data_IF_278566835849
#
_entry.id   IF_278566835849
#
_cell.length_a   1.000
_cell.length_b   1.000
_cell.length_c   1.000
_cell.angle_alpha   90.00
_cell.angle_beta   90.00
_cell.angle_gamma   90.00
#
_symmetry.space_group_name_H-M   'P 1'
#
loop_
_entity.id
_entity.type
_entity.pdbx_description
1 polymer ?
#
# COMPACT_ATOMS: atom_id res chain seq x y z
N UNK A 1 2.67 -15.18 11.29
CA UNK A 1 3.22 -13.76 12.06
C UNK A 1 2.83 -12.99 11.20
N UNK A 2 2.16 -11.80 11.53
CA UNK A 2 1.87 -10.32 11.24
C UNK A 2 1.58 -9.23 12.37
N UNK A 3 0.33 -8.95 12.43
CA UNK A 3 0.53 -7.67 13.22
C UNK A 3 0.33 -8.45 14.50
N UNK A 4 0.19 -7.37 15.77
CA UNK A 4 0.63 -7.46 16.85
C UNK A 4 -1.16 -7.39 17.57
N UNK A 5 -2.14 -6.91 16.79
CA UNK A 5 -3.13 -6.62 16.77
C UNK A 5 -3.62 -6.37 15.85
N UNK A 6 -5.08 -7.09 15.62
CA UNK A 6 -6.32 -7.03 13.78
C UNK A 6 -6.07 -5.57 14.17
N UNK A 7 -6.59 -4.61 15.41
CA UNK A 7 -7.38 -3.08 15.12
C UNK A 7 -6.69 -2.48 16.15
N UNK A 8 -7.06 -1.02 16.38
CA UNK A 8 -6.67 -0.73 17.38
C UNK A 8 -7.15 0.68 17.37
N UNK A 9 -7.92 1.27 18.24
CA UNK A 9 -8.56 2.19 18.10
C UNK A 9 -7.89 3.78 19.04
N UNK A 10 -6.65 3.59 18.66
CA UNK A 10 -5.55 4.99 18.74
C UNK A 10 -5.63 5.08 20.12
N UNK A 11 -5.25 6.21 20.42
CA UNK A 11 -5.03 6.81 21.74
C UNK A 11 -5.91 5.57 23.41
N UNK A 12 -7.18 5.31 23.02
CA UNK A 12 -7.80 4.53 23.87
C UNK A 12 -6.96 3.08 24.22
N UNK A 13 -5.96 2.78 23.48
CA UNK A 13 -5.56 1.25 23.68
C UNK A 13 -4.00 1.42 22.98
N UNK A 14 -2.95 0.30 23.62
CA UNK A 14 -1.48 0.90 23.33
C UNK A 14 -1.62 0.67 21.80
N UNK A 15 -0.68 1.75 21.33
CA UNK A 15 -1.24 2.52 19.88
C UNK A 15 -0.08 2.34 19.44
N UNK A 16 0.96 1.22 19.58
CA UNK A 16 2.21 0.80 18.92
C UNK A 16 1.82 -0.58 18.28
N UNK A 17 1.76 -0.81 17.37
CA UNK A 17 1.12 -1.67 16.24
C UNK A 17 2.99 -2.15 15.80
N UNK A 18 2.79 -3.38 16.02
CA UNK A 18 4.65 -3.87 15.28
C UNK A 18 4.22 -5.42 14.30
N UNK A 19 4.69 -4.95 13.52
CA UNK A 19 4.59 -6.34 12.24
C UNK A 19 5.46 -7.19 12.44
N UNK A 20 4.96 -8.39 12.32
CA UNK A 20 6.56 -9.42 12.52
C UNK A 20 6.50 -10.17 11.34
N UNK A 21 7.17 -10.09 9.88
CA UNK A 21 7.71 -11.33 9.12
C UNK A 21 7.39 -12.17 9.06
N UNK A 22 6.12 -13.15 8.40
CA UNK A 22 6.35 -14.24 8.25
C UNK A 22 7.54 -15.47 7.72
N UNK A 23 8.27 -14.28 6.51
CA UNK A 23 9.47 -14.53 5.92
C UNK A 23 10.09 -14.90 6.78
N UNK A 24 10.79 -14.26 7.69
CA UNK A 24 12.24 -13.72 8.67
C UNK A 24 12.43 -13.42 10.06
N UNK A 25 11.14 -13.40 11.07
CA UNK A 25 10.87 -13.35 11.89
C UNK A 25 11.37 -11.88 12.72
N UNK A 26 11.64 -11.27 11.46
CA UNK A 26 12.02 -9.27 11.21
C UNK A 26 10.74 -8.59 12.37
N UNK A 27 10.92 -8.30 13.10
CA UNK A 27 9.84 -7.39 13.78
C UNK A 27 10.17 -5.90 13.34
N UNK A 28 8.96 -5.11 12.84
CA UNK A 28 9.05 -3.43 12.78
C UNK A 28 7.91 -2.27 12.63
N UNK A 29 7.39 -1.94 13.68
CA UNK A 29 6.85 -0.81 14.06
C UNK A 29 6.04 0.38 12.96
N UNK A 30 4.69 -0.37 12.61
CA UNK A 30 4.03 0.32 11.93
C UNK A 30 3.82 1.41 12.48
N UNK A 31 3.24 1.73 13.90
CA UNK A 31 3.09 2.95 14.48
C UNK A 31 3.96 3.04 15.56
N UNK A 32 4.38 4.02 15.97
CA UNK A 32 4.86 4.76 17.53
C UNK A 32 4.09 4.59 18.43
N UNK A 33 4.54 4.73 19.95
CA UNK A 33 4.13 4.36 21.04
C UNK A 33 3.08 5.54 20.73
N UNK A 34 3.06 6.62 20.22
CA UNK A 34 1.29 7.62 20.17
C UNK A 34 0.83 7.70 18.89
N UNK A 35 1.07 6.28 18.62
CA UNK A 35 0.10 6.01 17.22
C UNK A 35 0.38 6.52 16.08
N UNK A 36 1.14 7.06 16.20
CA UNK A 36 1.53 8.01 14.74
C UNK A 36 2.46 6.78 13.49
N UNK A 37 2.03 6.77 12.24
CA UNK A 37 2.32 5.83 11.48
C UNK A 37 3.94 6.01 11.02
N UNK A 38 4.88 4.56 11.03
CA UNK A 38 6.59 4.76 10.49
C UNK A 38 6.30 4.65 9.52
N UNK A 39 7.61 5.68 9.21
CA UNK A 39 7.73 5.42 7.70
C UNK A 39 6.22 6.14 6.75
N UNK A 40 5.39 6.84 6.78
CA UNK A 40 4.44 7.25 6.78
C UNK A 40 4.42 7.46 5.19
N UNK A 41 3.86 6.51 3.64
CA UNK A 41 4.54 6.99 2.57
C UNK A 41 2.91 8.06 1.98
N UNK A 42 2.42 9.04 2.96
CA UNK A 42 1.68 9.98 1.87
C UNK A 42 0.14 9.82 2.13
N UNK A 43 -0.88 10.30 1.58
CA UNK A 43 -1.97 10.11 0.98
C UNK A 43 -2.48 10.61 -0.35
N UNK A 44 -2.64 9.96 -1.09
CA UNK A 44 -3.71 10.71 -2.69
C UNK A 44 -4.61 11.33 -2.21
N UNK A 45 -4.24 12.77 -2.61
CA UNK A 45 -5.81 13.68 -1.88
C UNK A 45 -6.44 14.10 -3.18
N UNK A 46 -7.72 13.38 -3.67
CA UNK A 46 -8.52 13.55 -4.72
C UNK A 46 -9.79 14.48 -3.95
N UNK A 47 -9.65 15.42 -5.00
CA UNK A 47 -10.75 16.38 -4.70
C UNK A 47 -11.82 16.23 -4.15
N UNK A 48 -12.82 14.64 -4.79
CA UNK A 48 -13.88 14.02 -4.73
C UNK A 48 -14.21 13.39 -3.48
N UNK A 49 -13.58 13.09 -2.75
CA UNK A 49 -13.54 12.69 -1.13
C UNK A 49 -13.17 13.56 -0.29
N UNK A 50 -11.69 14.67 -0.48
CA UNK A 50 -11.75 15.33 0.35
C UNK A 50 -12.90 16.32 0.54
N UNK A 51 -13.44 16.62 -0.09
CA UNK A 51 -14.95 17.57 0.16
C UNK A 51 -15.60 16.96 1.51
N UNK A 52 -15.78 15.76 1.71
CA UNK A 52 -16.23 15.11 2.93
C UNK A 52 -15.84 15.01 3.94
N UNK A 53 -14.25 15.76 4.31
CA UNK A 53 -13.42 15.75 5.47
C UNK A 53 -14.55 16.91 6.03
N UNK A 54 -14.87 16.90 7.37
CA UNK A 54 -15.48 18.03 8.19
C UNK A 54 -14.71 18.49 9.05
N UNK A 55 -13.48 18.10 9.71
CA UNK A 55 -12.70 18.03 10.83
C UNK A 55 -10.88 18.48 10.54
N UNK A 56 -10.53 19.59 11.04
CA UNK A 56 -8.71 20.05 10.65
C UNK A 56 -8.29 18.62 11.34
N UNK A 57 -7.06 17.54 10.68
CA UNK A 57 -6.22 17.24 11.32
C UNK A 57 -6.76 15.88 11.06
N UNK A 58 -7.89 15.86 10.14
CA UNK A 58 -8.51 14.18 9.70
C UNK A 58 -7.17 13.47 9.08
N UNK A 59 -6.23 14.30 8.22
CA UNK A 59 -4.84 13.45 7.63
C UNK A 59 -4.07 13.61 8.49
N UNK A 60 -3.91 14.09 9.49
CA UNK A 60 -2.50 13.76 9.95
C UNK A 60 -2.08 12.34 10.18
N UNK A 61 -0.54 11.71 9.94
CA UNK A 61 -0.53 10.35 10.01
C UNK A 61 -0.58 9.79 11.13
N UNK A 62 -1.86 9.62 12.13
CA UNK A 62 -1.94 8.98 13.42
C UNK A 62 -3.26 8.33 13.33
N UNK A 63 -3.15 7.17 14.14
CA UNK A 63 -4.09 6.51 14.74
C UNK A 63 -5.36 7.25 15.34
N UNK A 64 -5.99 7.79 15.35
CA UNK A 64 -7.73 8.69 16.22
C UNK A 64 -8.81 7.86 16.78
N UNK A 65 -8.98 6.77 15.28
CA UNK A 65 -9.90 5.93 15.43
C UNK A 65 -9.90 4.75 15.08
N UNK A 66 -10.78 4.02 15.14
CA UNK A 66 -10.54 2.31 14.65
C UNK A 66 -9.90 2.08 13.05
N UNK A 67 -8.37 1.81 13.44
CA UNK A 67 -7.73 1.37 12.28
C UNK A 67 -7.57 -0.37 12.23
N UNK A 68 -7.61 -0.63 11.11
CA UNK A 68 -7.84 -2.41 11.18
C UNK A 68 -6.68 -3.30 10.03
N UNK A 69 -5.81 -3.78 10.60
CA UNK A 69 -4.58 -4.46 10.15
C UNK A 69 -4.75 -6.21 9.91
N UNK A 70 -4.99 -6.39 8.64
CA UNK A 70 -4.88 -7.89 8.25
C UNK A 70 -4.48 -8.32 6.87
N UNK A 71 -4.40 -9.14 6.92
CA UNK A 71 -4.00 -10.06 5.39
C UNK A 71 -4.83 -9.14 4.35
N UNK A 72 -4.17 -8.94 3.21
CA UNK A 72 -4.69 -8.78 1.88
C UNK A 72 -4.69 -9.74 1.52
N UNK A 73 -3.86 -10.53 0.45
CA UNK A 73 -3.57 -11.53 -0.17
C UNK A 73 -2.69 -12.16 0.20
N UNK A 74 -2.34 -13.22 -0.77
CA UNK A 74 -0.63 -14.58 -0.43
C UNK A 74 0.39 -13.04 -0.68
N UNK A 75 0.39 -12.06 -0.78
CA UNK A 75 1.53 -11.30 -1.07
C UNK A 75 1.45 -9.98 -0.30
N UNK A 76 0.70 -9.89 0.60
CA UNK A 76 0.06 -8.47 0.89
C UNK A 76 -0.25 -8.47 2.01
N UNK A 77 0.02 -6.89 2.94
CA UNK A 77 -1.35 -6.91 3.90
C UNK A 77 -1.75 -5.63 3.75
N UNK A 78 -3.29 -5.36 4.64
CA UNK A 78 -3.74 -3.88 4.37
C UNK A 78 -3.59 -3.30 5.85
N UNK A 79 -3.74 -2.32 5.61
CA UNK A 79 -3.80 -1.59 7.00
C UNK A 79 -5.24 -0.75 6.24
N UNK A 80 -6.57 -0.69 6.83
CA UNK A 80 -7.53 0.86 6.57
C UNK A 80 -7.74 1.45 8.15
N UNK A 81 -7.39 2.31 8.07
CA UNK A 81 -7.36 3.95 8.36
C UNK A 81 -8.57 4.38 8.62
N UNK A 82 -9.10 4.54 9.69
CA UNK A 82 -10.69 5.27 9.47
C UNK A 82 -10.03 6.75 10.35
N UNK A 83 -10.42 7.77 9.00
CA UNK A 83 -9.57 9.07 9.26
C UNK A 83 -11.16 10.36 10.05
N UNK A 84 -11.90 9.63 9.59
CA UNK A 84 -13.08 10.37 10.11
C UNK A 84 -14.68 9.38 10.07
N UNK A 85 -15.15 9.31 11.53
CA UNK A 85 -15.80 8.01 11.92
C UNK A 85 -17.76 8.72 11.16
N UNK A 86 -18.52 7.98 11.21
CA UNK A 86 -19.65 8.83 10.55
C UNK A 86 -20.45 9.61 11.78
N UNK A 87 -21.23 10.18 11.63
CA UNK A 87 -22.25 11.25 12.67
C UNK A 87 -22.93 10.49 14.25
N UNK A 88 -22.98 9.17 13.75
CA UNK A 88 -22.97 8.59 15.55
C UNK A 88 -21.91 8.14 16.32
N UNK A 89 -20.88 8.34 16.14
CA UNK A 89 -19.58 9.10 17.02
C UNK A 89 -19.88 9.69 17.68
N UNK A 90 -20.39 10.99 17.49
CA UNK A 90 -21.09 12.04 18.13
C UNK A 90 -21.60 11.78 18.95
N UNK A 91 -22.75 11.13 18.89
CA UNK A 91 -23.85 10.53 19.69
C UNK A 91 -23.81 10.37 20.91
N UNK A 92 -24.29 10.88 21.76
CA UNK A 92 -24.55 10.35 23.40
C UNK A 92 -25.07 9.17 23.46
N UNK A 93 -25.27 8.91 24.80
CA UNK A 93 -26.13 7.70 25.25
C UNK A 93 -27.43 7.66 24.45
N UNK A 94 -28.32 9.06 24.74
CA UNK A 94 -29.58 9.43 24.48
C UNK A 94 -29.67 9.36 22.89
N UNK A 95 -28.84 9.22 21.83
CA UNK A 95 -28.97 9.89 20.41
C UNK A 95 -28.60 11.01 20.20
N UNK A 96 -28.41 12.11 21.29
CA UNK A 96 -28.25 13.10 20.99
C UNK A 96 -26.86 13.78 20.53
N UNK A 97 -26.23 14.66 19.50
CA UNK A 97 -25.48 15.61 18.97
C UNK A 97 -24.68 14.51 17.88
N UNK A 98 -25.53 13.71 16.98
CA UNK A 98 -25.42 13.26 15.56
C UNK A 98 -25.11 13.94 14.61
N UNK A 99 -24.11 14.23 13.84
CA UNK A 99 -24.03 15.06 12.85
C UNK A 99 -24.23 13.99 11.47
N UNK A 100 -23.97 14.76 10.54
CA UNK A 100 -24.13 14.54 8.90
C UNK A 100 -22.87 13.81 8.65
N UNK A 101 -21.85 13.61 9.58
CA UNK A 101 -20.52 13.11 8.84
C UNK A 101 -20.71 11.60 7.97
N UNK A 102 -20.17 11.85 6.94
CA UNK A 102 -19.59 10.38 6.06
C UNK A 102 -18.35 9.65 7.09
N UNK A 103 -18.41 8.37 7.12
CA UNK A 103 -17.14 7.90 7.56
C UNK A 103 -16.39 7.70 6.74
N UNK A 104 -15.25 8.24 6.45
CA UNK A 104 -13.89 8.00 5.18
C UNK A 104 -13.15 7.09 6.32
N UNK A 105 -12.73 5.96 5.44
CA UNK A 105 -11.58 4.71 5.54
C UNK A 105 -10.23 5.42 4.23
N UNK A 106 -9.31 5.42 4.69
CA UNK A 106 -8.43 5.09 3.62
C UNK A 106 -7.69 3.39 4.05
N UNK A 107 -7.19 3.09 2.94
CA UNK A 107 -6.35 2.04 2.72
C UNK A 107 -4.83 2.55 2.40
N UNK A 108 -4.01 1.58 3.12
CA UNK A 108 -2.36 1.13 2.47
C UNK A 108 -2.19 -0.29 2.48
N UNK A 109 -1.13 -0.85 1.29
CA UNK A 109 -1.09 -2.37 1.55
C UNK A 109 0.78 -2.31 1.89
N UNK A 110 0.97 -3.67 2.27
CA UNK A 110 2.09 -3.66 2.96
C UNK A 110 2.78 -4.95 2.37
N UNK A 111 3.88 -4.81 2.20
CA UNK A 111 4.63 -6.31 1.71
C UNK A 111 4.73 -7.61 2.70
N UNK A 112 5.37 -8.10 1.92
CA UNK A 112 5.56 -9.78 3.30
C UNK A 112 6.39 -8.89 4.26
N UNK A 113 7.27 -8.12 4.25
CA UNK A 113 8.19 -7.72 5.41
C UNK A 113 7.60 -6.26 5.81
N UNK A 114 6.35 -5.86 5.59
CA UNK A 114 5.64 -4.98 6.60
C UNK A 114 6.19 -3.38 6.19
N UNK A 115 6.66 -3.45 4.51
CA UNK A 115 6.80 -1.82 3.92
C UNK A 115 5.54 -1.70 3.61
N UNK A 116 5.58 -0.18 3.29
CA UNK A 116 4.44 0.51 2.62
C UNK A 116 4.86 0.09 1.20
N UNK A 117 3.78 -0.39 0.11
CA UNK A 117 4.40 -0.36 -1.70
C UNK A 117 3.81 0.69 -2.01
N UNK A 118 2.77 1.63 -1.75
CA UNK A 118 2.80 3.08 -1.79
C UNK A 118 1.95 3.70 -0.82
N UNK A 119 1.04 4.77 -1.16
CA UNK A 119 0.89 5.77 -0.42
C UNK A 119 -0.88 5.26 -0.17
N UNK A 120 -1.51 6.11 1.25
CA UNK A 120 -2.59 5.26 1.42
C UNK A 120 -3.91 6.17 0.06
N UNK A 121 -4.99 5.50 -0.02
CA UNK A 121 -5.81 5.45 -0.88
C UNK A 121 -7.21 5.64 -0.41
N UNK A 122 -8.22 6.40 -0.93
CA UNK A 122 -9.25 6.12 -0.15
C UNK A 122 -10.05 4.39 -0.31
N UNK A 123 -10.83 4.06 0.72
CA UNK A 123 -11.41 3.02 0.52
C UNK A 123 -12.79 2.89 0.65
N UNK A 124 -13.32 3.94 1.09
CA UNK A 124 -14.60 4.00 1.79
C UNK A 124 -15.23 5.47 1.85
N UNK A 125 -15.87 6.34 1.78
CA UNK A 125 -16.93 7.58 2.13
C UNK A 125 -18.15 7.20 2.34
N UNK A 126 -18.64 6.77 3.30
CA UNK A 126 -20.36 6.73 3.82
C UNK A 126 -20.60 5.36 3.22
N UNK A 127 -21.47 5.22 2.18
CA UNK A 127 -21.58 4.04 1.53
C UNK A 127 -20.88 3.52 0.40
N UNK A 128 -20.26 4.74 -0.01
CA UNK A 128 -19.31 4.36 -1.65
C UNK A 128 -18.26 3.70 -0.87
N UNK A 129 -17.61 2.40 -1.93
CA UNK A 129 -16.05 1.83 -1.66
C UNK A 129 -15.89 2.14 -2.66
N UNK A 130 -13.97 2.37 -2.67
CA UNK A 130 -13.34 2.79 -3.68
C UNK A 130 -12.47 1.55 -4.27
N UNK A 131 -12.58 0.46 -3.40
CA UNK A 131 -11.47 -0.84 -3.36
C UNK A 131 -11.29 -0.92 -4.88
N UNK A 132 -10.86 -0.41 -5.65
CA UNK A 132 -10.61 -1.23 -6.79
C UNK A 132 -9.57 -2.49 -6.67
N UNK A 133 -9.71 -3.48 -7.20
CA UNK A 133 -8.60 -4.63 -7.07
C UNK A 133 -7.31 -3.75 -7.43
N UNK A 134 -6.30 -3.76 -6.96
CA UNK A 134 -4.71 -3.46 -7.55
C UNK A 134 -5.00 -3.77 -9.18
N UNK A 135 -4.92 -2.58 -9.86
CA UNK A 135 -4.63 -3.08 -11.34
C UNK A 135 -3.61 -4.00 -11.37
N UNK A 136 -3.76 -5.10 -11.95
CA UNK A 136 -2.60 -5.97 -11.95
C UNK A 136 -1.26 -5.85 -12.17
N UNK A 137 -0.76 -6.22 -10.97
CA UNK A 137 0.92 -5.45 -11.05
C UNK A 137 1.41 -5.78 -12.06
N UNK A 138 1.89 -5.24 -13.26
CA UNK A 138 2.80 -5.29 -14.36
C UNK A 138 3.74 -5.39 -13.78
N UNK A 139 4.24 -6.84 -13.79
CA UNK A 139 5.34 -7.81 -14.07
C UNK A 139 6.72 -6.41 -13.98
N UNK A 140 6.92 -6.29 -12.69
CA UNK A 140 8.33 -5.42 -12.71
C UNK A 140 9.42 -5.88 -13.83
N UNK A 141 9.35 -5.01 -14.81
CA UNK A 141 10.46 -5.60 -15.78
C UNK A 141 12.15 -5.89 -15.32
N UNK A 142 12.23 -6.41 -14.67
CA UNK A 142 13.62 -6.92 -14.42
C UNK A 142 14.53 -6.05 -16.08
N UNK A 143 15.35 -4.74 -16.10
CA UNK A 143 15.77 -4.38 -17.10
C UNK A 143 17.28 -5.43 -16.78
N UNK A 144 16.83 -6.55 -18.25
CA UNK A 144 17.94 -7.24 -18.64
C UNK A 144 19.51 -6.40 -19.16
N UNK A 145 20.23 -6.83 -18.30
CA UNK A 145 21.42 -6.49 -18.91
C UNK A 145 21.60 -6.32 -20.12
N UNK A 146 21.64 -5.15 -21.08
CA UNK A 146 22.03 -5.00 -22.16
C UNK A 146 22.61 -6.12 -22.85
N UNK A 147 22.04 -6.39 -23.76
CA UNK A 147 22.69 -7.35 -24.91
C UNK A 147 23.23 -6.71 -25.72
N UNK A 148 25.11 -7.19 -25.18
CA UNK A 148 26.03 -6.50 -26.02
C UNK A 148 26.50 -7.04 -27.37
N UNK A 149 25.88 -5.60 -27.95
CA UNK A 149 26.18 -5.88 -29.65
C UNK A 149 27.60 -6.45 -30.01
N UNK A 150 27.60 -7.91 -30.62
CA UNK A 150 28.64 -7.98 -30.99
C UNK A 150 28.57 -7.34 -32.27
N UNK A 151 29.81 -6.45 -32.77
CA UNK A 151 30.12 -6.35 -34.13
C UNK A 151 30.33 -7.63 -34.91
N UNK A 152 30.12 -7.52 -36.24
CA UNK A 152 30.61 -8.91 -37.35
C UNK A 152 31.76 -7.80 -37.42
N UNK A 153 32.84 -8.88 -37.48
CA UNK A 153 34.24 -8.35 -38.45
C UNK A 153 34.20 -8.54 -39.73
N UNK A 154 34.43 -7.47 -40.32
CA UNK A 154 34.60 -7.28 -41.94
C UNK A 154 34.86 -8.28 -42.86
N UNK A 155 33.85 -8.57 -43.92
CA UNK A 155 34.70 -9.64 -44.78
C UNK A 155 35.78 -9.16 -45.74
N UNK A 156 36.77 -9.96 -45.10
CA UNK A 156 37.82 -10.48 -46.15
C UNK A 156 37.43 -11.23 -47.46
N UNK A 157 37.39 -10.65 -48.55
CA UNK A 157 37.49 -11.51 -49.40
C UNK A 157 38.95 -12.59 -49.88
N UNK A 158 38.65 -13.81 -49.73
CA UNK A 158 39.39 -14.72 -50.73
C UNK A 158 38.67 -15.91 -51.45
N UNK A 159 38.85 -15.28 -52.59
CA UNK A 159 38.93 -16.37 -53.94
C UNK A 159 39.75 -17.59 -53.48
N UNK A 160 39.82 -18.86 -54.16
CA UNK A 160 40.17 -19.86 -54.39
C UNK A 160 39.62 -20.19 -55.35
N UNK A 161 40.21 -20.58 -56.78
CA UNK A 161 39.61 -21.64 -58.01
C UNK A 161 40.32 -23.19 -57.53
N UNK A 162 39.78 -24.36 -57.87
CA UNK A 162 39.50 -25.58 -57.93
C UNK A 162 38.93 -26.72 -58.40
N UNK A 163 38.87 -26.56 -59.79
CA UNK A 163 38.07 -27.30 -60.57
C UNK A 163 38.62 -29.11 -59.77
N UNK A 164 37.76 -30.21 -60.29
CA UNK A 164 38.55 -31.72 -60.19
C UNK A 164 37.78 -32.47 -59.52
N UNK A 165 37.41 -33.58 -60.35
CA UNK A 165 36.68 -34.25 -62.03
C UNK A 165 35.98 -35.58 -61.64
N UNK A 166 34.89 -36.17 -61.98
CA UNK A 166 34.58 -37.76 -62.77
C UNK A 166 34.19 -38.13 -61.73
N UNK A 167 33.21 -39.23 -61.52
CA UNK A 167 32.98 -40.11 -62.50
C UNK A 167 31.41 -39.96 -62.92
#
# INVERSE_FOLDING_TARGET
MGFSHSYSYGLRENPEIIFTSDRTGRQKAITDKTGRFVGFPGIVKEKEWTSHLTEEGCLEPVIRYRTEFGRFDEHSYIIRWQVQPDGMYWADEDGFGMTSDEEIVLYALLDLDGNYIGPFRVYKVGIKRYLEPPAKREPVRHLQPEKEVKEKPEGKSRFWLGKWRKR
#
